data_IF_168920270239
#
_entry.id   IF_168920270239
#
_cell.length_a   1.000
_cell.length_b   1.000
_cell.length_c   1.000
_cell.angle_alpha   90.00
_cell.angle_beta   90.00
_cell.angle_gamma   90.00
#
_symmetry.space_group_name_H-M   'P 1'
#
loop_
_entity.id
_entity.type
_entity.pdbx_description
1 polymer ?
#
# COMPACT_ATOMS: atom_id res chain seq x y z
N UNK A 1 -24.49 -1.32 -10.38
CA UNK A 1 -25.06 -0.93 -9.55
C UNK A 1 -24.64 0.69 -10.36
N UNK A 2 -25.73 0.71 -10.36
CA UNK A 2 -25.79 3.01 -10.98
C UNK A 2 -25.01 3.46 -10.30
N UNK A 3 -24.84 4.66 -10.66
CA UNK A 3 -24.10 6.02 -9.92
C UNK A 3 -24.76 6.09 -8.67
N UNK A 4 -25.80 7.21 -8.91
CA UNK A 4 -26.78 7.07 -7.99
C UNK A 4 -26.90 6.16 -6.74
N UNK A 5 -26.73 4.88 -7.08
CA UNK A 5 -27.23 3.61 -6.38
C UNK A 5 -25.81 3.46 -4.90
N UNK A 6 -24.63 3.67 -5.60
CA UNK A 6 -23.32 3.49 -4.99
C UNK A 6 -23.12 4.89 -4.20
N UNK A 7 -23.54 6.13 -4.68
CA UNK A 7 -23.93 6.98 -3.76
C UNK A 7 -24.50 7.53 -2.97
N UNK A 8 -25.63 6.74 -3.07
CA UNK A 8 -26.92 7.06 -1.72
C UNK A 8 -26.57 5.79 -0.88
N UNK A 9 -26.09 4.76 -1.24
CA UNK A 9 -25.57 3.32 -0.15
C UNK A 9 -24.75 4.30 0.77
N UNK A 10 -23.27 4.99 0.31
CA UNK A 10 -22.56 5.29 1.22
C UNK A 10 -22.84 6.65 2.05
N UNK A 11 -23.79 7.64 1.41
CA UNK A 11 -24.72 8.30 2.42
C UNK A 11 -25.33 7.91 3.05
N UNK A 12 -25.90 6.73 3.31
CA UNK A 12 -27.26 5.88 4.04
C UNK A 12 -26.31 5.31 5.13
N UNK A 13 -25.07 5.17 5.43
CA UNK A 13 -24.17 3.97 5.97
C UNK A 13 -24.29 4.88 7.54
N UNK A 14 -24.57 4.57 8.69
CA UNK A 14 -23.62 5.23 9.57
C UNK A 14 -22.15 5.65 9.85
N UNK A 15 -22.02 6.66 9.57
CA UNK A 15 -20.74 6.48 8.69
C UNK A 15 -19.12 7.05 10.58
N UNK A 16 -20.10 7.51 11.51
CA UNK A 16 -19.41 7.69 12.61
C UNK A 16 -17.91 6.65 12.89
N UNK A 17 -18.87 5.29 12.26
CA UNK A 17 -17.88 4.10 12.77
C UNK A 17 -17.32 3.20 11.61
N UNK A 18 -17.06 4.23 10.40
CA UNK A 18 -16.91 3.22 9.15
C UNK A 18 -15.34 3.31 8.85
N UNK A 19 -14.67 2.52 10.05
CA UNK A 19 -12.67 2.74 9.88
C UNK A 19 -12.65 1.45 8.42
N UNK A 20 -13.18 0.65 9.04
CA UNK A 20 -12.96 -0.24 7.61
C UNK A 20 -14.29 -0.14 6.17
N UNK A 21 -13.63 -0.34 5.33
CA UNK A 21 -14.37 -0.50 3.69
C UNK A 21 -13.81 -1.80 2.97
N UNK A 22 -14.91 -2.20 1.94
CA UNK A 22 -14.32 -3.63 1.10
C UNK A 22 -15.00 -3.01 0.26
N UNK A 23 -14.27 -2.95 -1.16
CA UNK A 23 -15.23 -2.34 -2.67
C UNK A 23 -14.65 -3.71 -3.33
N UNK A 24 -15.39 -4.29 -4.28
CA UNK A 24 -15.38 -5.07 -5.34
C UNK A 24 -15.71 -4.46 -6.49
N UNK A 25 -14.21 -4.42 -7.43
CA UNK A 25 -14.71 -4.10 -8.67
C UNK A 25 -14.92 -2.44 -8.86
N UNK A 26 -14.99 -2.08 -8.68
CA UNK A 26 -15.45 -0.50 -8.41
C UNK A 26 -14.04 0.59 -9.26
N UNK A 27 -14.83 1.40 -10.05
CA UNK A 27 -14.65 1.56 -11.57
C UNK A 27 -13.89 3.30 -11.16
N UNK A 28 -12.77 3.68 -11.85
CA UNK A 28 -12.12 4.89 -11.67
C UNK A 28 -13.54 5.82 -11.05
N UNK A 29 -14.40 6.18 -11.96
CA UNK A 29 -15.48 6.92 -11.87
C UNK A 29 -15.87 6.80 -10.55
N UNK A 30 -16.15 6.23 -9.95
CA UNK A 30 -16.98 5.40 -8.48
C UNK A 30 -15.89 6.08 -7.74
N UNK A 31 -14.79 5.79 -8.07
CA UNK A 31 -13.02 5.85 -6.96
C UNK A 31 -13.61 7.30 -6.96
N UNK A 32 -13.60 7.85 -7.67
CA UNK A 32 -13.44 9.77 -7.83
C UNK A 32 -14.38 10.43 -7.24
N UNK A 33 -15.52 9.88 -7.54
CA UNK A 33 -16.72 10.35 -6.42
C UNK A 33 -16.71 9.72 -4.64
N UNK A 34 -16.72 8.47 -4.78
CA UNK A 34 -16.43 8.76 -3.59
C UNK A 34 -15.42 8.82 -2.78
N UNK A 35 -13.97 9.32 -3.22
CA UNK A 35 -12.99 10.34 -2.69
C UNK A 35 -13.56 11.78 -2.15
N UNK A 36 -14.47 12.36 -2.66
CA UNK A 36 -15.06 13.64 -2.44
C UNK A 36 -15.92 13.27 -1.48
N UNK A 37 -16.19 12.36 -0.89
CA UNK A 37 -17.43 12.49 0.30
C UNK A 37 -16.67 12.48 1.32
N UNK A 38 -17.74 13.22 2.37
CA UNK A 38 -16.71 13.79 3.75
C UNK A 38 -16.66 11.82 4.62
N UNK A 39 -17.45 10.56 3.85
CA UNK A 39 -17.11 9.64 4.67
C UNK A 39 -16.22 8.58 4.26
N UNK A 40 -15.64 9.09 3.28
CA UNK A 40 -14.21 8.46 2.80
C UNK A 40 -13.31 8.94 3.33
N UNK A 41 -12.87 10.27 3.94
CA UNK A 41 -12.13 10.59 4.99
C UNK A 41 -11.81 10.27 6.36
N UNK A 42 -13.12 9.06 6.47
CA UNK A 42 -13.03 8.67 8.12
C UNK A 42 -12.52 7.25 7.79
N UNK A 43 -12.14 6.70 6.47
CA UNK A 43 -11.98 5.14 5.88
C UNK A 43 -10.42 5.01 6.91
N UNK A 44 -10.21 4.42 7.88
CA UNK A 44 -8.75 3.80 8.15
C UNK A 44 -7.59 2.67 7.41
N UNK A 45 -8.96 1.64 7.21
CA UNK A 45 -8.64 0.35 6.38
C UNK A 45 -9.51 0.23 5.33
N UNK A 46 -9.11 0.18 3.93
CA UNK A 46 -9.48 -0.46 2.60
C UNK A 46 -9.06 -1.38 2.20
N UNK A 47 -10.24 -2.37 1.39
CA UNK A 47 -9.64 -3.37 0.51
C UNK A 47 -10.13 -2.68 -0.17
N UNK A 48 -9.80 -2.71 -1.62
CA UNK A 48 -10.25 -2.44 -2.95
C UNK A 48 -9.76 -3.23 -4.44
N UNK A 49 -10.54 -3.73 -5.10
CA UNK A 49 -10.54 -3.96 -6.15
C UNK A 49 -10.90 -3.46 -7.65
N UNK A 50 -9.59 -3.20 -8.49
CA UNK A 50 -10.39 -1.96 -9.90
C UNK A 50 -9.69 -2.86 -10.90
N UNK A 51 -10.07 -2.10 -11.82
CA UNK A 51 -9.37 -3.02 -13.21
C UNK A 51 -7.87 -1.64 -13.68
N UNK A 52 -8.46 -0.18 -13.15
CA UNK A 52 -7.86 0.44 -13.15
C UNK A 52 -6.96 1.25 -12.43
N UNK A 53 -6.07 2.02 -12.97
CA UNK A 53 -4.64 2.80 -12.37
C UNK A 53 -5.68 3.38 -11.26
N UNK A 54 -4.88 3.11 -10.01
CA UNK A 54 -5.24 3.73 -8.59
C UNK A 54 -4.32 5.40 -9.19
N UNK A 55 -5.30 6.40 -8.26
CA UNK A 55 -4.72 7.57 -7.68
C UNK A 55 -4.17 7.82 -6.18
N UNK A 56 -3.05 7.82 -6.23
CA UNK A 56 -2.57 8.20 -4.66
C UNK A 56 -3.57 9.31 -3.63
N UNK A 57 -3.93 10.06 -4.30
CA UNK A 57 -4.43 10.72 -3.49
C UNK A 57 -6.06 10.55 -3.40
N UNK A 58 -6.18 9.29 -3.64
CA UNK A 58 -7.47 8.72 -3.09
C UNK A 58 -6.95 8.56 -2.19
N UNK A 59 -5.76 7.73 -1.54
CA UNK A 59 -5.75 6.64 -0.33
C UNK A 59 -4.71 7.18 0.18
N UNK A 60 -4.48 8.42 0.39
CA UNK A 60 -3.40 9.27 1.17
C UNK A 60 -3.41 9.26 2.60
N UNK A 61 -4.19 9.11 2.66
CA UNK A 61 -4.60 9.11 4.30
C UNK A 61 -5.40 7.67 4.85
N UNK A 62 -5.31 6.58 4.46
CA UNK A 62 -6.10 5.69 4.28
C UNK A 62 -4.33 4.70 5.11
N UNK A 63 -4.33 4.08 6.51
CA UNK A 63 -3.46 3.82 7.08
C UNK A 63 -3.01 2.10 6.85
N UNK A 64 -4.40 0.99 6.66
CA UNK A 64 -4.19 -0.23 6.62
C UNK A 64 -4.55 0.13 4.77
N UNK A 65 -4.33 -0.37 3.25
CA UNK A 65 -4.49 -0.22 2.02
C UNK A 65 -4.05 -1.69 1.65
N UNK A 66 -5.58 -2.65 0.82
CA UNK A 66 -4.62 -3.76 0.40
C UNK A 66 -5.56 -3.50 -0.83
N UNK A 67 -4.74 -3.86 -1.89
CA UNK A 67 -5.54 -3.01 -3.32
C UNK A 67 -5.32 -4.14 -4.23
N UNK A 68 -6.27 -4.01 -5.58
CA UNK A 68 -5.80 -5.29 -6.46
C UNK A 68 -6.11 -4.10 -7.50
N UNK A 69 -5.23 -3.36 -8.65
CA UNK A 69 -5.57 -2.68 -9.71
C UNK A 69 -4.58 -3.36 -11.20
N UNK A 70 -5.51 -3.04 -12.33
CA UNK A 70 -4.70 -3.40 -13.76
C UNK A 70 -3.62 -3.23 -13.64
N UNK A 71 -2.92 -1.74 -13.61
CA UNK A 71 -1.24 -1.67 -13.78
C UNK A 71 -1.09 -0.76 -12.25
N UNK A 72 0.34 -0.89 -11.80
CA UNK A 72 0.68 0.26 -10.75
C UNK A 72 2.00 0.46 -11.68
N UNK A 73 2.22 2.13 -11.82
CA UNK A 73 3.43 3.23 -12.52
C UNK A 73 4.33 3.13 -11.24
N UNK A 74 5.61 3.60 -11.57
CA UNK A 74 6.51 3.99 -10.61
C UNK A 74 6.63 5.50 -9.85
N UNK A 75 5.90 5.81 -10.72
CA UNK A 75 5.24 7.43 -10.20
C UNK A 75 4.08 7.45 -9.20
N UNK A 76 3.16 6.16 -9.24
CA UNK A 76 1.97 6.00 -8.11
C UNK A 76 2.64 5.41 -6.58
N UNK A 77 3.76 4.46 -7.25
CA UNK A 77 4.78 4.09 -6.00
C UNK A 77 5.48 4.86 -5.32
N UNK A 78 6.56 5.74 -5.89
CA UNK A 78 6.67 7.09 -5.17
C UNK A 78 5.84 7.76 -4.48
N UNK A 79 4.82 8.34 -4.97
CA UNK A 79 3.66 9.10 -4.36
C UNK A 79 3.03 8.19 -2.81
N UNK A 80 2.57 6.69 -3.51
CA UNK A 80 2.35 6.31 -1.94
C UNK A 80 3.43 5.54 -0.84
N UNK A 81 4.83 6.01 -0.76
CA UNK A 81 5.47 5.63 -0.21
C UNK A 81 5.96 7.58 0.80
N UNK A 82 5.31 8.36 -0.46
CA UNK A 82 5.95 9.64 0.51
C UNK A 82 4.74 10.03 1.44
N UNK A 83 2.78 9.38 0.98
CA UNK A 83 2.28 9.71 1.80
C UNK A 83 2.42 9.16 2.82
N UNK A 84 2.63 7.67 3.22
CA UNK A 84 3.02 6.89 4.29
C UNK A 84 4.59 7.74 4.91
N UNK A 85 5.46 8.43 4.47
CA UNK A 85 6.18 9.23 5.17
C UNK A 85 6.38 10.25 5.62
N UNK A 86 5.06 11.29 4.81
CA UNK A 86 5.03 12.15 5.58
C UNK A 86 3.60 12.71 6.63
N UNK A 87 2.88 11.78 6.80
CA UNK A 87 1.44 11.26 7.37
C UNK A 87 2.31 10.65 9.21
N UNK A 88 3.20 10.56 9.99
CA UNK A 88 3.31 10.13 10.58
C UNK A 88 2.64 8.98 10.81
N UNK A 89 2.39 8.01 9.98
CA UNK A 89 1.54 6.47 9.70
C UNK A 89 1.67 6.24 11.24
N UNK A 90 1.08 5.12 11.70
CA UNK A 90 1.35 4.61 12.96
C UNK A 90 1.80 3.09 12.90
N UNK A 91 2.36 2.39 14.03
CA UNK A 91 2.91 1.24 13.49
C UNK A 91 1.57 0.25 13.08
N UNK A 92 1.64 -0.72 12.27
CA UNK A 92 1.14 -1.46 12.08
C UNK A 92 0.38 -1.09 10.62
N UNK A 93 0.55 0.28 9.92
CA UNK A 93 0.18 0.71 8.66
C UNK A 93 0.61 0.16 8.02
N UNK A 94 0.08 -0.43 6.42
CA UNK A 94 0.57 -1.23 5.55
C UNK A 94 -0.35 -0.69 4.00
N UNK A 95 0.71 -0.74 2.65
CA UNK A 95 -0.02 -0.40 1.63
C UNK A 95 0.69 -2.06 1.01
N UNK A 96 -0.29 -2.85 0.41
CA UNK A 96 -0.42 -3.65 -0.54
C UNK A 96 -1.41 -3.54 -1.62
N UNK A 97 -0.02 -3.25 -2.28
CA UNK A 97 -0.77 -3.51 -4.11
C UNK A 97 -0.61 -4.84 -5.05
N UNK A 98 -1.33 -5.46 -5.35
CA UNK A 98 -1.41 -6.39 -6.37
C UNK A 98 -1.77 -6.01 -7.59
N UNK A 99 -0.89 -6.25 -8.62
CA UNK A 99 -1.50 -5.97 -10.16
C UNK A 99 -1.45 -7.14 -11.18
N UNK A 100 -2.82 -6.82 -12.01
CA UNK A 100 -2.37 -7.71 -13.10
C UNK A 100 -1.82 -8.24 -13.67
N UNK A 101 -1.43 -6.81 -14.27
CA UNK A 101 -0.23 -7.01 -15.58
C UNK A 101 1.07 -6.92 -14.53
N UNK A 102 2.36 -7.24 -14.77
CA UNK A 102 3.32 -6.59 -14.41
C UNK A 102 3.70 -5.11 -14.16
N UNK A 103 4.60 -4.98 -13.09
CA UNK A 103 4.32 -3.50 -12.81
C UNK A 103 5.50 -2.70 -13.96
N UNK A 104 4.97 -1.66 -14.17
CA UNK A 104 5.60 -1.26 -15.70
C UNK A 104 7.10 -0.49 -15.68
N UNK A 105 7.78 -0.86 -16.13
CA UNK A 105 9.13 -0.35 -16.52
C UNK A 105 10.34 -0.72 -14.80
N UNK A 106 10.08 -2.25 -14.57
CA UNK A 106 10.70 -2.88 -13.73
C UNK A 106 12.75 -2.76 -13.71
N UNK A 107 12.72 -1.74 -14.64
CA UNK A 107 14.76 -1.70 -14.40
C UNK A 107 15.06 -1.01 -13.37
N UNK A 108 16.41 -2.07 -12.73
CA UNK A 108 16.95 -1.43 -11.34
C UNK A 108 17.13 0.34 -11.28
N UNK A 109 17.34 0.58 -12.38
CA UNK A 109 17.06 2.42 -12.63
C UNK A 109 15.97 2.98 -12.09
N UNK A 110 14.86 2.60 -12.27
CA UNK A 110 13.14 3.25 -12.29
C UNK A 110 13.39 3.26 -10.88
N UNK A 111 13.63 1.77 -10.01
CA UNK A 111 12.97 1.92 -9.10
C UNK A 111 14.49 3.07 -8.13
N UNK A 112 15.66 2.76 -8.34
CA UNK A 112 16.48 3.63 -7.50
C UNK A 112 16.14 5.19 -7.78
N UNK A 113 15.63 5.48 -8.78
CA UNK A 113 15.39 6.64 -9.13
C UNK A 113 14.00 7.41 -7.88
N UNK A 114 13.26 6.15 -7.97
CA UNK A 114 12.22 6.67 -6.72
C UNK A 114 12.68 6.59 -5.23
N UNK A 115 13.89 6.08 -4.95
CA UNK A 115 14.22 5.82 -3.33
C UNK A 115 15.46 7.33 -3.26
N UNK A 116 15.93 7.64 -4.23
CA UNK A 116 17.04 8.75 -4.28
C UNK A 116 16.07 10.06 -4.69
N UNK A 117 14.75 9.67 -4.57
CA UNK A 117 14.09 11.29 -4.28
C UNK A 117 13.34 10.99 -3.09
N UNK A 118 13.60 9.84 -2.09
CA UNK A 118 13.08 10.18 -0.86
C UNK A 118 13.31 11.33 -0.16
N UNK A 119 13.33 11.36 0.78
CA UNK A 119 14.21 12.67 1.97
C UNK A 119 14.91 11.96 2.93
N UNK A 120 15.04 10.67 2.84
CA UNK A 120 15.98 10.07 3.82
C UNK A 120 16.98 9.36 3.04
N UNK A 121 18.34 8.83 3.98
CA UNK A 121 19.06 7.87 3.65
C UNK A 121 18.39 6.64 3.68
N UNK A 122 18.18 5.99 2.33
CA UNK A 122 18.07 4.71 2.06
C UNK A 122 19.16 3.82 2.32
N UNK A 123 19.07 2.79 3.59
CA UNK A 123 20.40 1.75 3.85
C UNK A 123 19.61 0.39 2.52
N UNK A 124 19.92 0.08 1.94
CA UNK A 124 19.83 -1.41 1.05
C UNK A 124 20.26 -2.40 1.89
N UNK A 125 19.74 -2.43 2.86
CA UNK A 125 20.16 -4.12 3.49
C UNK A 125 19.02 -4.65 2.96
N UNK A 126 19.69 -5.94 1.83
CA UNK A 126 19.37 -6.92 1.71
C UNK A 126 18.60 -7.55 2.62
N UNK A 127 17.71 -8.26 2.40
CA UNK A 127 16.85 -9.10 3.62
C UNK A 127 17.19 -10.36 2.90
N UNK A 128 17.99 -10.87 4.12
CA UNK A 128 17.09 -12.71 4.19
C UNK A 128 16.31 -12.96 3.62
N UNK A 129 15.49 -12.93 2.75
CA UNK A 129 14.12 -13.69 2.69
C UNK A 129 13.98 -15.22 3.25
N UNK A 130 15.14 -15.78 3.20
CA UNK A 130 15.44 -17.06 3.52
C UNK A 130 15.10 -17.33 5.14
N UNK A 131 14.84 -16.50 5.72
CA UNK A 131 14.80 -16.28 7.55
C UNK A 131 13.87 -16.07 7.61
N UNK A 132 12.99 -15.83 6.47
CA UNK A 132 11.75 -15.44 6.78
C UNK A 132 10.36 -16.90 6.06
N UNK A 133 11.35 -17.68 5.27
CA UNK A 133 11.26 -18.73 4.47
C UNK A 133 10.22 -20.08 4.84
N UNK A 134 9.91 -20.24 6.30
CA UNK A 134 9.03 -21.56 6.75
C UNK A 134 7.67 -21.54 6.50
N UNK A 135 6.93 -20.23 6.13
CA UNK A 135 5.81 -19.76 5.92
C UNK A 135 5.25 -19.65 4.45
N UNK A 136 4.25 -19.73 4.88
CA UNK A 136 3.25 -19.96 2.95
C UNK A 136 3.56 -18.33 2.28
N UNK A 137 4.30 -17.49 2.97
CA UNK A 137 5.04 -16.39 2.26
C UNK A 137 5.49 -16.78 1.11
N UNK A 138 6.54 -17.43 1.16
CA UNK A 138 6.90 -18.06 0.26
C UNK A 138 6.28 -17.90 -1.84
N UNK A 139 5.25 -18.23 -1.40
CA UNK A 139 4.60 -18.15 -3.09
C UNK A 139 4.37 -16.48 -3.31
N UNK A 140 4.16 -15.97 -2.19
CA UNK A 140 3.36 -14.23 -2.70
C UNK A 140 5.07 -13.25 -2.78
N UNK A 141 6.33 -13.95 -2.38
CA UNK A 141 8.08 -13.33 -2.13
C UNK A 141 8.54 -13.66 -3.10
N UNK A 142 8.19 -14.70 -3.70
CA UNK A 142 9.08 -15.76 -4.32
C UNK A 142 9.91 -15.04 -5.62
N UNK A 143 9.62 -13.87 -5.77
CA UNK A 143 10.64 -13.29 -6.99
C UNK A 143 10.57 -11.50 -6.82
N UNK A 144 10.84 -11.18 -5.30
CA UNK A 144 11.28 -9.69 -5.09
C UNK A 144 12.23 -9.36 -6.32
N UNK A 145 12.00 -7.95 -6.51
CA UNK A 145 12.28 -7.17 -7.92
C UNK A 145 13.38 -6.42 -6.77
N UNK A 146 13.27 -5.82 -5.72
CA UNK A 146 13.26 -4.95 -4.40
C UNK A 146 13.41 -4.99 -3.85
N UNK A 147 14.16 -4.98 -2.34
CA UNK A 147 13.66 -4.65 -0.89
C UNK A 147 14.48 -3.93 -0.33
N UNK A 148 13.68 -2.76 1.01
CA UNK A 148 14.44 -1.88 1.55
C UNK A 148 13.66 -1.90 2.17
N UNK A 149 14.30 -1.19 3.50
CA UNK A 149 14.74 -0.70 4.96
C UNK A 149 14.62 0.79 5.01
N UNK A 150 14.26 1.75 5.67
CA UNK A 150 13.99 2.60 5.71
C UNK A 150 13.98 3.20 7.52
N UNK A 151 14.36 3.80 7.60
CA UNK A 151 14.26 4.45 9.35
C UNK A 151 13.41 5.90 9.12
N UNK A 152 12.37 5.39 9.69
CA UNK A 152 11.20 6.94 9.74
C UNK A 152 11.21 7.20 11.40
N UNK A 153 12.03 8.52 11.18
CA UNK A 153 12.08 9.67 12.43
C UNK A 153 12.92 8.86 13.48
N UNK A 154 12.74 9.53 15.31
CA UNK A 154 14.06 9.54 15.63
C UNK A 154 13.07 7.90 16.80
N UNK A 155 11.88 7.66 16.49
CA UNK A 155 11.24 6.87 17.31
C UNK A 155 11.28 5.38 16.68
N UNK A 156 12.28 4.16 16.65
CA UNK A 156 12.55 2.85 16.58
C UNK A 156 11.40 2.21 15.26
N UNK A 157 11.17 3.08 14.82
CA UNK A 157 10.02 2.65 13.54
C UNK A 157 10.50 2.56 11.78
N UNK A 158 10.02 1.64 11.17
CA UNK A 158 11.25 1.21 9.84
C UNK A 158 10.00 1.01 9.08
N UNK A 159 9.95 1.97 8.05
CA UNK A 159 9.20 1.32 6.57
C UNK A 159 10.01 0.59 5.74
N UNK A 160 9.56 -1.06 5.85
CA UNK A 160 9.56 -2.09 5.57
C UNK A 160 9.44 -1.34 3.87
N UNK A 161 9.63 -2.24 2.17
CA UNK A 161 9.40 -1.87 1.41
C UNK A 161 9.93 -2.93 0.23
N UNK A 162 9.06 -3.52 -0.11
CA UNK A 162 8.84 -4.99 -1.42
C UNK A 162 8.41 -4.55 -2.30
N UNK A 163 9.20 -4.83 -3.87
CA UNK A 163 8.40 -4.42 -5.01
C UNK A 163 8.85 -6.39 -5.87
N UNK A 164 7.58 -6.46 -6.46
CA UNK A 164 7.30 -8.08 -7.00
C UNK A 164 7.37 -7.33 -8.66
N UNK A 165 7.34 -8.50 -9.51
CA UNK A 165 7.03 -8.36 -11.00
C UNK A 165 5.33 -8.00 -10.81
N UNK A 166 4.74 -8.68 -9.81
CA UNK A 166 3.20 -8.23 -10.20
C UNK A 166 2.62 -7.45 -8.65
N UNK A 167 3.42 -6.76 -8.00
CA UNK A 167 3.09 -6.11 -6.72
C UNK A 167 4.11 -5.08 -6.39
N UNK A 168 3.67 -4.38 -5.21
CA UNK A 168 4.23 -3.84 -4.48
C UNK A 168 3.85 -3.46 -2.74
N UNK A 169 4.62 -3.88 -2.00
CA UNK A 169 4.43 -3.88 -0.25
C UNK A 169 4.89 -2.94 0.35
N UNK A 170 4.40 -1.92 1.06
CA UNK A 170 5.21 -1.12 2.31
C UNK A 170 4.47 -1.17 3.61
N UNK A 171 5.22 -1.82 4.75
CA UNK A 171 4.92 -1.85 6.08
C UNK A 171 5.62 -0.69 6.87
N UNK A 172 4.71 0.04 7.97
CA UNK A 172 5.48 0.56 8.84
C UNK A 172 5.74 -0.36 10.60
N UNK A 173 6.29 -0.25 10.83
CA UNK A 173 6.60 -1.31 11.97
C UNK A 173 8.27 -1.21 12.89
N UNK A 174 8.22 -1.84 14.03
CA UNK A 174 9.00 -0.95 14.84
C UNK A 174 9.96 -2.45 14.60
N UNK A 175 11.81 -2.09 14.47
CA UNK A 175 12.70 -2.19 14.65
C UNK A 175 12.65 -4.26 15.36
N UNK A 176 12.23 -3.91 16.54
CA UNK A 176 11.68 -5.15 17.35
C UNK A 176 10.39 -6.18 17.60
N UNK A 177 10.08 -5.45 16.98
CA UNK A 177 8.35 -6.30 16.08
C UNK A 177 8.75 -6.47 14.89
N UNK A 178 9.58 -6.50 13.69
CA UNK A 178 9.54 -6.43 12.34
C UNK A 178 9.18 -7.65 11.90
N UNK A 179 9.87 -9.21 12.32
CA UNK A 179 9.41 -10.41 11.92
C UNK A 179 7.65 -10.51 11.92
N UNK A 180 6.93 -9.81 13.31
CA UNK A 180 5.47 -10.12 13.33
C UNK A 180 5.04 -9.57 12.89
N UNK A 181 5.20 -8.24 12.85
CA UNK A 181 4.14 -7.13 12.29
C UNK A 181 5.02 -7.90 10.37
N UNK A 182 5.69 -8.07 10.05
CA UNK A 182 5.87 -8.95 8.81
C UNK A 182 4.73 -10.00 8.25
N UNK A 183 4.95 -10.94 9.21
CA UNK A 183 4.59 -12.52 9.38
C UNK A 183 2.63 -11.76 9.30
N UNK A 184 1.94 -10.71 9.57
CA UNK A 184 0.84 -10.63 10.01
C UNK A 184 0.49 -9.84 8.42
N UNK A 185 1.45 -8.76 8.25
CA UNK A 185 1.22 -8.36 6.43
C UNK A 185 0.97 -9.07 5.66
N UNK A 186 1.27 -10.68 5.59
CA UNK A 186 1.31 -11.22 4.73
C UNK A 186 0.39 -12.51 5.03
N UNK A 187 -0.25 -12.61 5.81
CA UNK A 187 -0.73 -13.72 6.16
C UNK A 187 -2.48 -13.35 6.45
N UNK A 188 -2.77 -11.49 6.30
CA UNK A 188 -3.82 -10.84 5.88
C UNK A 188 -4.15 -10.99 4.66
#
# INVERSE_FOLDING_TARGET
MDEKQLESLVRAVNIEHLETMSLGCATRFQLENLARSEQWTKVKALKLHTRDQIDPRWVSHIQRLNIRVGKLSPGCISSLLKDLLSNNVPHGSFISVSTYYPVVNTRNATLNNIFKKLPFTAKNDQIDLATITNSTIKKFLESPLYTQKIQISDENNLLFVIICERGFGALVCRDNYFEDDLKSFICE
#
